data_IF_854111859790
#
_entry.id   IF_854111859790
#
_cell.length_a   1.000
_cell.length_b   1.000
_cell.length_c   1.000
_cell.angle_alpha   90.00
_cell.angle_beta   90.00
_cell.angle_gamma   90.00
#
_symmetry.space_group_name_H-M   'P 1'
#
loop_
_entity.id
_entity.type
_entity.pdbx_description
1 polymer ?
#
# COMPACT_ATOMS: atom_id res chain seq x y z
N UNK A 1 -37.51 -10.49 10.21
CA UNK A 1 -36.96 -8.79 9.86
C UNK A 1 -37.20 -8.92 8.55
N UNK A 2 -38.02 -8.21 8.30
CA UNK A 2 -38.99 -7.54 6.78
C UNK A 2 -37.87 -6.29 6.67
N UNK A 3 -37.11 -6.56 5.47
CA UNK A 3 -36.59 -4.95 4.26
C UNK A 3 -37.68 -4.72 4.01
N UNK A 4 -37.62 -3.48 5.11
CA UNK A 4 -38.42 -1.75 4.98
C UNK A 4 -37.92 -1.50 3.14
N UNK A 5 -38.95 -0.30 3.36
CA UNK A 5 -38.38 0.31 1.48
C UNK A 5 -37.13 0.98 2.21
N UNK A 6 -36.77 1.59 3.50
CA UNK A 6 -35.71 2.24 4.12
C UNK A 6 -34.76 1.51 3.62
N UNK A 7 -34.62 0.31 4.24
CA UNK A 7 -33.73 -0.53 4.62
C UNK A 7 -33.00 -1.27 2.15
N UNK A 8 -33.89 -0.98 1.53
CA UNK A 8 -33.68 -1.14 -0.06
C UNK A 8 -33.07 0.30 -0.12
N UNK A 9 -33.12 1.53 0.02
CA UNK A 9 -33.12 2.29 -0.30
C UNK A 9 -31.52 2.53 0.11
N UNK A 10 -31.35 2.42 1.68
CA UNK A 10 -29.90 2.52 1.95
C UNK A 10 -29.07 1.62 1.12
N UNK A 11 -29.52 0.31 1.20
CA UNK A 11 -28.96 -0.99 0.12
C UNK A 11 -28.02 -0.20 -1.12
N UNK A 12 -29.45 0.50 -2.01
CA UNK A 12 -29.15 1.12 -3.22
C UNK A 12 -28.04 1.65 -2.73
N UNK A 13 -28.06 2.84 -2.01
CA UNK A 13 -27.15 3.91 -2.05
C UNK A 13 -25.86 3.22 -1.44
N UNK A 14 -25.51 2.23 -0.87
CA UNK A 14 -24.41 1.81 -0.93
C UNK A 14 -23.55 0.91 -2.05
N UNK A 15 -24.56 0.26 -2.32
CA UNK A 15 -23.84 -0.27 -3.99
C UNK A 15 -23.84 0.43 -5.22
N UNK A 16 -23.94 2.13 -5.10
CA UNK A 16 -23.69 3.21 -5.84
C UNK A 16 -22.67 3.82 -5.54
N UNK A 17 -22.74 3.81 -4.45
CA UNK A 17 -20.97 4.58 -3.70
C UNK A 17 -19.80 3.42 -4.17
N UNK A 18 -20.38 2.03 -3.38
CA UNK A 18 -19.04 1.08 -4.15
C UNK A 18 -18.50 0.81 -5.26
N UNK A 19 -20.14 0.80 -6.11
CA UNK A 19 -19.76 1.00 -7.96
C UNK A 19 -18.70 2.34 -8.36
N UNK A 20 -19.28 3.57 -7.89
CA UNK A 20 -18.19 4.52 -8.18
C UNK A 20 -17.00 4.17 -7.91
N UNK A 21 -16.91 3.84 -6.50
CA UNK A 21 -15.74 4.15 -6.16
C UNK A 21 -14.58 2.94 -6.50
N UNK A 22 -15.22 1.55 -6.93
CA UNK A 22 -14.10 0.89 -8.11
C UNK A 22 -13.96 0.98 -9.92
N UNK A 23 -15.19 1.90 -9.86
CA UNK A 23 -14.82 2.37 -11.12
C UNK A 23 -13.32 3.48 -11.65
N UNK A 24 -13.40 4.24 -10.26
CA UNK A 24 -12.26 5.13 -10.24
C UNK A 24 -10.91 4.55 -9.45
N UNK A 25 -11.25 3.34 -8.83
CA UNK A 25 -9.62 2.95 -7.98
C UNK A 25 -8.65 3.04 -8.56
N UNK A 26 -8.99 2.74 -10.31
CA UNK A 26 -7.60 2.38 -10.84
C UNK A 26 -6.63 1.33 -10.32
N UNK A 27 -5.66 1.35 -11.29
CA UNK A 27 -4.39 -0.09 -11.23
C UNK A 27 -3.52 0.56 -10.36
N UNK A 28 -2.33 0.23 -9.48
CA UNK A 28 -1.60 0.03 -8.91
C UNK A 28 -0.27 0.85 -9.80
N UNK A 29 -0.03 2.22 -9.24
CA UNK A 29 1.01 2.91 -10.31
C UNK A 29 2.42 2.92 -9.70
N UNK A 30 2.61 2.61 -8.29
CA UNK A 30 3.64 1.99 -7.11
C UNK A 30 4.86 1.15 -7.48
N UNK A 31 6.15 1.29 -7.74
CA UNK A 31 7.16 0.28 -7.68
C UNK A 31 6.91 -0.86 -6.48
N UNK A 32 6.93 -1.52 -6.28
CA UNK A 32 7.29 -3.11 -5.25
C UNK A 32 8.77 -3.15 -5.16
N UNK A 33 8.94 -3.08 -3.78
CA UNK A 33 10.30 -3.72 -3.22
C UNK A 33 10.81 -4.52 -3.88
N UNK A 34 12.15 -4.58 -4.36
CA UNK A 34 12.61 -5.45 -5.45
C UNK A 34 13.40 -6.62 -4.19
N UNK A 35 13.25 -7.68 -5.31
CA UNK A 35 13.77 -9.32 -4.26
C UNK A 35 15.30 -9.67 -5.06
N UNK A 36 16.05 -8.65 -4.29
CA UNK A 36 17.64 -8.83 -4.92
C UNK A 36 18.86 -9.05 -3.63
N UNK A 37 19.66 -9.02 -3.45
CA UNK A 37 20.71 -9.19 -2.47
C UNK A 37 20.83 -7.89 -1.67
N UNK A 38 20.60 -6.85 -1.83
CA UNK A 38 20.40 -5.89 -0.89
C UNK A 38 19.18 -5.93 -0.28
N UNK A 39 17.79 -6.01 -0.85
CA UNK A 39 16.67 -5.65 -0.07
C UNK A 39 16.10 -7.08 0.41
N UNK A 40 16.55 -8.49 -0.09
CA UNK A 40 16.18 -9.53 0.35
C UNK A 40 15.99 -10.13 1.59
N UNK A 41 17.48 -9.17 2.85
CA UNK A 41 17.39 -9.13 4.11
C UNK A 41 16.60 -8.36 4.53
N UNK A 42 15.30 -7.85 4.59
CA UNK A 42 14.51 -7.15 5.03
C UNK A 42 13.33 -7.98 4.34
N UNK A 43 13.16 -8.64 3.80
CA UNK A 43 11.89 -9.42 3.70
C UNK A 43 10.81 -10.29 4.69
N UNK A 44 12.26 -11.04 5.66
CA UNK A 44 11.47 -12.01 6.71
C UNK A 44 11.26 -10.51 7.97
N UNK A 45 11.98 -10.00 8.13
CA UNK A 45 11.68 -9.20 8.91
C UNK A 45 10.56 -8.30 8.78
N UNK A 46 10.14 -8.05 7.15
CA UNK A 46 8.99 -7.51 7.34
C UNK A 46 7.61 -8.32 7.38
N UNK A 47 7.44 -9.63 7.24
CA UNK A 47 7.17 -10.24 7.05
C UNK A 47 6.61 -11.10 8.65
N UNK A 48 7.51 -11.34 9.31
CA UNK A 48 7.58 -11.40 10.36
C UNK A 48 7.46 -10.74 11.54
N UNK A 49 8.17 -9.52 11.67
CA UNK A 49 8.04 -8.26 12.57
C UNK A 49 6.88 -7.35 12.25
N UNK A 50 6.36 -7.07 10.95
CA UNK A 50 5.83 -6.43 10.34
C UNK A 50 5.98 -4.83 9.48
N UNK A 51 5.27 -4.56 8.25
CA UNK A 51 5.95 -3.43 7.48
C UNK A 51 6.73 -2.41 8.56
N UNK A 52 5.97 -2.00 9.52
CA UNK A 52 6.49 -0.85 10.76
C UNK A 52 8.32 -1.18 10.65
N UNK A 53 8.28 -2.91 11.12
CA UNK A 53 9.46 -3.20 11.83
C UNK A 53 10.88 -2.64 10.29
N UNK A 54 10.20 -3.22 9.31
CA UNK A 54 11.17 -3.12 7.93
C UNK A 54 11.51 -1.83 7.68
N UNK A 55 10.47 -0.47 7.76
CA UNK A 55 10.41 0.62 7.01
C UNK A 55 11.29 0.99 7.59
N UNK A 56 11.61 1.28 9.25
CA UNK A 56 13.11 1.67 9.60
C UNK A 56 14.62 1.89 8.92
N UNK A 57 14.65 0.42 8.48
CA UNK A 57 15.77 0.52 7.23
C UNK A 57 15.90 1.18 6.11
N UNK A 58 14.87 1.51 5.63
CA UNK A 58 14.41 1.73 4.56
C UNK A 58 15.35 3.01 4.27
N UNK A 59 15.41 4.25 5.31
CA UNK A 59 15.50 5.45 5.50
C UNK A 59 17.82 5.47 5.30
N UNK A 60 18.36 4.36 5.86
CA UNK A 60 19.14 4.21 5.80
C UNK A 60 20.05 4.20 4.36
N UNK A 61 19.80 3.92 3.17
CA UNK A 61 20.07 4.31 1.97
C UNK A 61 19.05 4.92 1.30
N UNK A 62 17.45 4.81 1.22
CA UNK A 62 16.93 5.98 0.34
C UNK A 62 16.90 7.40 1.33
N UNK A 63 17.40 8.23 0.87
CA UNK A 63 17.57 9.98 1.34
C UNK A 63 18.43 10.33 0.30
N UNK A 64 18.37 11.81 0.81
CA UNK A 64 19.44 12.97 -0.14
C UNK A 64 20.44 12.41 -0.59
N UNK A 65 21.33 11.89 0.29
CA UNK A 65 22.78 11.78 -0.05
C UNK A 65 23.41 10.09 -0.97
N UNK A 66 22.54 9.18 -0.13
CA UNK A 66 22.49 8.08 -1.15
C UNK A 66 20.90 7.76 -2.10
N UNK A 67 20.36 7.12 -1.80
CA UNK A 67 19.37 6.92 -3.14
C UNK A 67 17.77 7.90 -3.35
N UNK A 68 18.52 9.12 -3.76
CA UNK A 68 16.94 10.39 -3.31
C UNK A 68 16.08 9.56 -3.93
N UNK A 69 14.94 10.20 -3.36
CA UNK A 69 13.08 10.01 -4.16
C UNK A 69 13.03 10.84 -5.28
N UNK A 70 12.30 10.48 -6.01
CA UNK A 70 11.43 11.94 -6.90
C UNK A 70 11.02 13.03 -6.04
N UNK A 71 11.01 13.70 -6.98
CA UNK A 71 10.72 15.12 -6.96
C UNK A 71 8.97 15.50 -5.83
N UNK A 72 8.22 14.95 -6.94
CA UNK A 72 6.81 14.09 -6.38
C UNK A 72 6.36 13.24 -5.22
N UNK A 73 7.52 12.27 -4.65
CA UNK A 73 7.42 11.35 -3.85
C UNK A 73 6.50 12.16 -2.36
N UNK A 74 5.12 11.14 -1.83
CA UNK A 74 4.97 11.66 -0.83
C UNK A 74 5.72 11.61 -0.07
N UNK A 75 5.21 12.16 1.66
CA UNK A 75 5.84 12.04 3.17
C UNK A 75 6.13 10.83 3.49
N UNK A 76 7.67 10.50 4.14
CA UNK A 76 8.59 9.78 4.52
C UNK A 76 8.08 8.79 5.44
N UNK A 77 7.16 8.18 5.60
CA UNK A 77 6.23 7.72 6.61
C UNK A 77 5.58 6.43 6.98
N UNK A 78 5.84 6.01 5.74
CA UNK A 78 5.29 4.41 5.74
C UNK A 78 5.34 3.97 4.11
N UNK A 79 6.61 3.81 4.04
CA UNK A 79 7.38 3.39 2.44
C UNK A 79 6.47 1.49 2.05
N UNK A 80 6.28 0.73 3.15
CA UNK A 80 5.44 -0.81 2.32
C UNK A 80 4.17 -0.27 2.19
N UNK A 81 3.60 0.77 2.62
CA UNK A 81 2.19 1.30 2.12
C UNK A 81 2.14 0.87 0.96
N UNK A 82 2.88 1.85 -0.01
CA UNK A 82 2.77 2.24 -1.17
C UNK A 82 3.62 1.16 -2.08
N UNK A 83 5.34 0.74 -1.39
CA UNK A 83 6.06 0.12 -2.18
C UNK A 83 5.76 -1.16 -1.30
N UNK A 84 4.84 -1.89 -1.81
CA UNK A 84 4.65 -3.63 -1.57
C UNK A 84 5.82 -4.65 -1.69
N UNK A 85 6.27 -5.51 -1.20
CA UNK A 85 6.81 -6.83 -1.31
C UNK A 85 6.70 -7.67 -2.38
N UNK A 86 7.36 -8.12 -3.82
CA UNK A 86 7.14 -8.79 -4.55
C UNK A 86 6.05 -10.05 -3.91
N UNK A 87 5.08 -10.83 -4.44
CA UNK A 87 4.29 -11.74 -4.31
C UNK A 87 4.98 -13.21 -4.36
N UNK A 88 4.71 -13.97 -3.44
CA UNK A 88 5.53 -15.40 -3.43
C UNK A 88 6.99 -15.92 -3.36
N UNK A 89 7.38 -14.45 -2.83
CA UNK A 89 8.65 -14.46 -2.54
C UNK A 89 9.34 -14.09 -0.95
#
# INVERSE_FOLDING_TARGET
>A
MAFQKRDLLFVSLIVVVLGIFIAISGEEKTTRVPYDDLHKKFYPIIKEDGKKAGEKFCGECHNPDGVPFAADHPPKFRCLFCHKLEEGK
#
